data_IF_291107031323
#
_entry.id   IF_291107031323
#
_cell.length_a   1.000
_cell.length_b   1.000
_cell.length_c   1.000
_cell.angle_alpha   90.00
_cell.angle_beta   90.00
_cell.angle_gamma   90.00
#
_symmetry.space_group_name_H-M   'P 1'
#
loop_
_entity.id
_entity.type
_entity.pdbx_description
1 polymer ?
#
# COMPACT_ATOMS: atom_id res chain seq x y z
N UNK A 1 29.18 21.83 -31.56
CA UNK A 1 28.03 22.41 -30.95
C UNK A 1 28.42 21.85 -29.53
N UNK A 2 29.04 22.23 -28.05
CA UNK A 2 29.10 22.20 -26.90
C UNK A 2 27.46 22.16 -26.24
N UNK A 3 26.95 21.42 -26.22
CA UNK A 3 26.02 21.21 -24.86
C UNK A 3 26.31 21.86 -23.62
N UNK A 4 25.56 22.76 -23.29
CA UNK A 4 26.02 23.16 -21.86
C UNK A 4 25.10 22.55 -20.77
N UNK A 5 25.75 22.70 -19.57
CA UNK A 5 25.59 21.51 -18.39
C UNK A 5 24.93 21.47 -18.17
N UNK A 6 23.81 22.89 -18.25
CA UNK A 6 22.47 22.52 -17.72
C UNK A 6 21.16 22.10 -19.17
N UNK A 7 21.72 22.07 -20.65
CA UNK A 7 21.15 21.51 -21.35
C UNK A 7 21.28 19.80 -21.01
N UNK A 8 22.17 19.54 -20.98
CA UNK A 8 22.33 17.71 -20.76
C UNK A 8 22.13 17.51 -19.74
N UNK A 9 21.80 18.35 -18.36
CA UNK A 9 21.10 17.76 -17.01
C UNK A 9 19.39 17.78 -17.53
N UNK A 10 19.10 18.74 -18.22
CA UNK A 10 17.28 18.86 -18.76
C UNK A 10 17.04 17.41 -19.50
N UNK A 11 17.89 17.25 -20.36
CA UNK A 11 18.07 15.85 -21.45
C UNK A 11 17.89 14.58 -20.71
N UNK A 12 19.19 14.97 -19.30
CA UNK A 12 18.84 13.24 -18.83
C UNK A 12 17.62 13.11 -17.71
N UNK A 13 17.63 14.26 -17.26
CA UNK A 13 15.92 14.52 -16.54
C UNK A 13 15.03 13.96 -17.69
N UNK A 14 14.50 14.78 -18.75
CA UNK A 14 13.30 14.10 -19.55
C UNK A 14 13.62 12.48 -19.75
N UNK A 15 15.22 11.97 -20.02
CA UNK A 15 15.33 10.41 -20.27
C UNK A 15 14.81 9.53 -19.23
N UNK A 16 15.24 10.12 -18.32
CA UNK A 16 15.00 9.49 -17.07
C UNK A 16 12.97 9.34 -16.77
N UNK A 17 12.75 10.37 -16.34
CA UNK A 17 11.04 10.84 -16.68
C UNK A 17 10.22 9.86 -17.81
N UNK A 18 11.17 9.70 -19.41
CA UNK A 18 10.33 8.98 -20.41
C UNK A 18 10.49 6.77 -19.79
N UNK A 19 11.82 6.89 -19.57
CA UNK A 19 12.10 5.66 -19.07
C UNK A 19 11.48 5.14 -17.42
N UNK A 20 11.05 5.65 -16.74
CA UNK A 20 9.95 5.46 -15.89
C UNK A 20 8.78 5.34 -16.34
N UNK A 21 8.38 6.33 -17.07
CA UNK A 21 7.06 6.02 -17.34
C UNK A 21 6.39 4.49 -18.30
N UNK A 22 7.89 4.08 -19.12
CA UNK A 22 7.79 3.10 -19.86
C UNK A 22 7.96 2.01 -18.74
N UNK A 23 8.48 1.62 -18.09
CA UNK A 23 8.98 0.99 -17.08
C UNK A 23 7.45 0.82 -16.33
N UNK A 24 6.87 1.70 -15.83
CA UNK A 24 5.59 1.84 -14.88
C UNK A 24 4.10 0.96 -16.07
N UNK A 25 4.78 1.99 -17.16
CA UNK A 25 3.20 0.62 -18.12
C UNK A 25 3.61 -0.12 -18.46
N UNK A 26 4.67 -0.80 -18.70
CA UNK A 26 5.19 -2.12 -19.11
C UNK A 26 4.91 -2.94 -17.74
N UNK A 27 4.86 -2.77 -16.40
CA UNK A 27 4.89 -3.36 -15.27
C UNK A 27 3.20 -3.08 -15.15
N UNK A 28 2.68 -2.84 -15.28
CA UNK A 28 0.87 -2.22 -15.31
C UNK A 28 0.45 -3.21 -16.54
N UNK A 29 1.01 -3.13 -17.70
CA UNK A 29 0.55 -3.75 -18.25
C UNK A 29 0.09 -5.38 -18.50
N UNK A 30 1.39 -6.25 -17.69
CA UNK A 30 1.89 -7.34 -17.38
C UNK A 30 0.28 -7.81 -16.35
N UNK A 31 0.64 -6.34 -15.42
CA UNK A 31 -0.36 -7.13 -14.09
C UNK A 31 -2.13 -6.81 -14.58
N UNK A 32 -2.59 -6.12 -15.91
CA UNK A 32 -3.61 -5.83 -16.19
C UNK A 32 -4.11 -7.11 -17.01
N UNK A 33 -3.71 -7.90 -17.41
CA UNK A 33 -4.11 -8.91 -18.35
C UNK A 33 -4.91 -9.63 -17.43
N UNK A 34 -4.82 -9.92 -16.24
CA UNK A 34 -5.91 -10.77 -15.43
C UNK A 34 -7.01 -10.04 -15.45
N UNK A 35 -7.81 -9.00 -15.15
CA UNK A 35 -9.28 -8.39 -15.35
C UNK A 35 -10.30 -8.99 -14.52
N UNK A 36 -11.26 -9.73 -14.07
CA UNK A 36 -11.72 -9.61 -13.95
C UNK A 36 -11.52 -11.35 -13.28
N UNK A 37 -10.90 -12.08 -13.53
CA UNK A 37 -9.90 -13.08 -13.19
C UNK A 37 -8.73 -13.38 -12.42
N UNK A 38 -8.35 -11.80 -11.75
CA UNK A 38 -7.55 -11.79 -10.98
C UNK A 38 -7.80 -12.19 -9.74
N UNK A 39 -7.17 -12.97 -8.77
CA UNK A 39 -7.42 -13.78 -7.69
C UNK A 39 -8.08 -12.65 -6.44
N UNK A 40 -7.68 -11.72 -6.24
CA UNK A 40 -8.44 -10.42 -5.42
C UNK A 40 -8.80 -9.60 -6.03
N UNK A 41 -9.71 -10.14 -7.45
CA UNK A 41 -10.58 -8.60 -7.81
C UNK A 41 -11.59 -8.38 -6.83
N UNK A 42 -11.98 -6.38 -6.85
CA UNK A 42 -12.54 -6.11 -5.47
C UNK A 42 -12.49 -6.49 -4.28
N UNK A 43 -10.90 -7.02 -4.21
CA UNK A 43 -11.10 -7.17 -2.71
C UNK A 43 -9.73 -5.88 -2.16
N UNK A 44 -9.94 -5.09 -1.39
CA UNK A 44 -9.43 -3.99 -0.67
C UNK A 44 -8.84 -4.50 0.70
N UNK A 45 -7.68 -4.57 1.37
CA UNK A 45 -6.71 -4.81 2.81
C UNK A 45 -6.94 -3.89 2.94
N UNK A 46 -7.14 -3.50 4.08
CA UNK A 46 -6.34 -2.45 4.82
C UNK A 46 -5.26 -2.68 5.82
N UNK A 47 -3.80 -2.41 6.10
CA UNK A 47 -3.28 -2.81 6.94
C UNK A 47 -3.03 -1.43 7.74
N UNK A 48 -3.44 -1.86 9.23
CA UNK A 48 -2.97 -0.62 10.45
C UNK A 48 -2.50 -0.96 11.15
N UNK A 49 -1.36 -0.31 11.78
CA UNK A 49 -0.11 -0.66 13.35
C UNK A 49 0.85 0.09 12.97
N UNK A 50 1.81 0.52 14.33
CA UNK A 50 1.89 1.71 14.24
C UNK A 50 3.51 0.82 13.91
N UNK A 51 4.93 1.85 13.70
CA UNK A 51 6.56 1.65 13.85
C UNK A 51 6.77 0.68 14.56
N UNK A 52 7.30 -0.69 14.25
CA UNK A 52 7.55 -1.78 14.73
C UNK A 52 6.62 -2.53 15.45
N UNK A 53 4.94 -2.66 14.62
CA UNK A 53 4.18 -3.22 15.10
C UNK A 53 4.62 -4.57 14.03
N UNK A 54 5.40 -4.84 12.98
CA UNK A 54 5.96 -6.13 12.08
C UNK A 54 4.50 -6.00 11.25
N UNK A 55 3.79 -4.77 10.79
CA UNK A 55 2.72 -4.78 9.69
C UNK A 55 3.36 -5.27 8.06
N UNK A 56 4.83 -5.40 7.60
CA UNK A 56 5.33 -6.06 7.17
C UNK A 56 5.97 -7.55 6.75
N UNK A 57 6.15 -7.87 8.09
CA UNK A 57 6.24 -9.28 8.62
C UNK A 57 4.89 -10.11 8.44
N UNK A 58 3.58 -9.76 8.63
CA UNK A 58 2.33 -9.85 8.83
C UNK A 58 2.00 -9.95 7.63
N UNK A 59 2.15 -8.81 6.79
CA UNK A 59 1.81 -8.66 4.93
C UNK A 59 2.46 -9.57 4.18
N UNK A 60 3.99 -10.06 4.56
CA UNK A 60 4.69 -10.92 3.60
C UNK A 60 4.06 -12.83 4.36
N UNK A 61 3.78 -12.80 5.53
CA UNK A 61 3.33 -14.48 6.13
C UNK A 61 1.44 -14.19 5.53
N UNK A 62 1.12 -13.37 5.33
CA UNK A 62 -0.89 -13.79 4.82
C UNK A 62 -0.34 -13.56 3.89
N UNK A 63 -0.29 -12.87 2.81
CA UNK A 63 -0.44 -12.58 1.23
C UNK A 63 1.12 -13.34 0.55
N UNK A 64 1.98 -13.68 1.36
CA UNK A 64 3.21 -13.69 0.18
C UNK A 64 3.47 -12.79 -0.71
N UNK A 65 4.48 -13.00 -1.55
CA UNK A 65 4.89 -11.88 -2.24
C UNK A 65 6.39 -12.09 -3.26
N UNK A 66 6.00 -11.83 -4.30
CA UNK A 66 7.17 -11.81 -5.09
C UNK A 66 7.62 -10.54 -5.63
N UNK A 67 8.22 -9.92 -5.37
CA UNK A 67 8.41 -8.48 -6.12
C UNK A 67 8.44 -8.06 -7.84
N UNK A 68 7.58 -7.99 -7.71
CA UNK A 68 6.55 -7.56 -9.35
C UNK A 68 8.00 -6.91 -10.17
N UNK A 69 8.07 -5.95 -9.45
CA UNK A 69 9.06 -4.61 -9.95
C UNK A 69 10.13 -4.50 -8.76
N UNK A 70 10.70 -3.22 -9.11
CA UNK A 70 11.05 -2.99 -8.39
C UNK A 70 10.50 -1.77 -7.19
N UNK A 71 9.22 -1.25 -7.70
CA UNK A 71 8.68 -0.77 -6.95
C UNK A 71 7.43 -1.35 -6.88
N UNK A 72 7.08 -2.02 -7.43
CA UNK A 72 5.70 -3.19 -7.22
C UNK A 72 5.59 -4.50 -6.57
N UNK A 73 5.29 -4.85 -5.03
CA UNK A 73 4.51 -6.61 -4.94
C UNK A 73 3.23 -6.55 -4.91
N UNK A 74 3.54 -7.74 -6.53
CA UNK A 74 2.44 -8.87 -6.02
C UNK A 74 2.43 -9.63 -5.19
N UNK A 75 1.11 -10.31 -4.52
CA UNK A 75 0.92 -11.30 -3.76
C UNK A 75 0.67 -12.94 -4.24
N UNK A 76 0.59 -13.84 -3.14
CA UNK A 76 0.58 -14.92 -4.17
C UNK A 76 -0.95 -15.39 -4.05
N UNK A 77 -2.04 -14.29 -3.56
CA UNK A 77 -3.42 -13.76 -3.29
C UNK A 77 -3.71 -12.58 -4.33
N UNK A 78 -2.47 -12.65 -5.23
CA UNK A 78 -3.22 -11.65 -6.30
C UNK A 78 -3.61 -9.99 -6.22
N UNK A 79 -3.34 -10.19 -4.63
CA UNK A 79 -3.41 -8.63 -4.36
C UNK A 79 -2.36 -7.77 -4.63
N UNK A 80 -2.13 -6.39 -4.77
CA UNK A 80 -1.43 -5.63 -5.16
C UNK A 80 -1.05 -4.87 -3.81
N UNK A 81 -0.13 -4.30 -3.38
CA UNK A 81 0.43 -3.56 -2.07
C UNK A 81 1.01 -1.99 -2.62
N UNK A 82 0.03 -1.55 -2.35
CA UNK A 82 0.16 0.49 -2.37
C UNK A 82 0.87 0.46 -1.20
N UNK A 83 1.98 0.89 -1.41
CA UNK A 83 2.72 1.60 -0.33
C UNK A 83 3.78 2.68 -0.72
N UNK A 84 4.16 3.37 -0.52
CA UNK A 84 5.41 4.49 -1.22
C UNK A 84 6.89 4.64 -0.89
N UNK A 85 6.69 3.78 0.59
CA UNK A 85 8.16 3.34 0.84
C UNK A 85 9.06 2.78 0.20
N UNK A 86 9.13 1.40 -0.67
CA UNK A 86 9.73 1.25 -1.68
C UNK A 86 10.35 2.38 -2.67
N UNK A 87 9.00 2.90 -3.05
CA UNK A 87 9.40 3.93 -4.05
C UNK A 87 10.09 5.57 -3.47
N UNK A 88 9.95 5.56 -2.54
CA UNK A 88 10.61 6.50 -1.41
C UNK A 88 12.30 6.01 -0.70
N UNK A 89 12.40 4.76 -0.68
CA UNK A 89 13.34 4.45 -0.53
C UNK A 89 14.92 4.67 -1.84
N UNK A 90 14.18 4.01 -2.94
CA UNK A 90 15.04 3.94 -4.68
C UNK A 90 15.23 5.50 -4.91
N UNK A 91 13.85 6.72 -4.88
CA UNK A 91 14.32 7.60 -4.99
C UNK A 91 15.10 8.62 -4.41
N UNK A 92 15.36 8.43 -3.09
CA UNK A 92 16.66 8.68 -1.87
C UNK A 92 18.04 8.27 -2.49
N UNK A 93 18.16 6.82 -2.95
CA UNK A 93 19.28 6.37 -3.81
C UNK A 93 19.78 6.76 -5.36
N UNK A 94 18.70 7.25 -6.17
CA UNK A 94 18.67 7.85 -7.14
C UNK A 94 19.61 9.19 -6.58
N UNK A 95 19.39 10.00 -5.82
CA UNK A 95 20.54 11.39 -5.54
C UNK A 95 21.07 10.75 -4.27
N UNK A 96 21.66 9.92 -4.34
CA UNK A 96 22.74 9.12 -3.57
C UNK A 96 22.20 9.53 -2.04
N UNK A 97 21.57 9.83 -1.56
CA UNK A 97 21.41 9.68 0.04
C UNK A 97 20.78 8.50 0.10
N UNK A 98 21.42 7.81 1.32
CA UNK A 98 20.88 6.60 2.33
C UNK A 98 20.05 6.60 3.36
N UNK A 99 18.57 6.18 2.87
CA UNK A 99 17.60 6.24 3.59
C UNK A 99 18.26 5.74 5.52
N UNK A 100 18.91 5.34 5.54
CA UNK A 100 19.44 4.86 6.75
C UNK A 100 20.07 6.57 7.46
N UNK A 101 20.41 7.58 6.84
CA UNK A 101 20.54 8.94 7.24
C UNK A 101 19.54 9.97 7.30
N UNK A 102 18.65 9.61 7.29
CA UNK A 102 17.04 10.48 7.44
C UNK A 102 17.14 11.24 8.53
N UNK A 103 17.15 10.74 9.29
CA UNK A 103 16.95 11.44 10.95
C UNK A 103 18.39 12.18 11.43
N UNK A 104 19.26 12.27 10.85
CA UNK A 104 20.31 12.72 10.27
C UNK A 104 20.31 13.94 10.18
N UNK A 105 19.91 13.81 8.89
CA UNK A 105 19.67 15.09 8.02
C UNK A 105 18.47 15.82 8.32
N UNK A 106 17.37 15.51 8.75
CA UNK A 106 16.34 16.20 9.25
C UNK A 106 16.80 17.15 10.45
N UNK A 107 17.83 16.37 11.52
CA UNK A 107 18.53 17.12 12.40
C UNK A 107 19.22 18.42 11.92
N UNK A 108 20.52 17.97 10.94
CA UNK A 108 21.31 18.44 10.76
C UNK A 108 21.91 19.09 9.66
N UNK A 109 20.85 18.99 8.87
CA UNK A 109 20.88 20.01 7.31
C UNK A 109 19.07 20.00 7.03
N UNK A 110 18.45 21.16 7.75
CA UNK A 110 17.30 21.47 7.62
C UNK A 110 16.83 21.71 6.13
N UNK A 111 18.46 22.23 5.09
CA UNK A 111 17.85 22.77 3.67
C UNK A 111 17.46 21.34 2.83
N UNK A 112 18.16 20.44 3.10
CA UNK A 112 18.38 19.31 2.46
C UNK A 112 17.05 18.16 2.72
N UNK A 113 16.74 18.47 4.59
CA UNK A 113 15.49 17.81 5.01
C UNK A 113 14.37 18.41 3.82
N UNK A 114 14.54 19.33 3.86
CA UNK A 114 13.15 20.42 3.10
C UNK A 114 13.43 19.74 1.07
N UNK A 115 14.53 19.54 0.73
CA UNK A 115 14.58 19.62 -0.76
C UNK A 115 14.16 17.70 -0.77
N UNK A 116 14.57 16.66 -0.12
CA UNK A 116 13.82 15.47 0.17
C UNK A 116 12.57 15.19 0.57
N UNK A 117 11.87 16.58 0.63
CA UNK A 117 10.58 16.80 1.56
C UNK A 117 10.63 16.09 2.84
N UNK A 118 11.41 16.02 3.70
CA UNK A 118 10.82 15.30 5.04
C UNK A 118 10.27 16.44 5.81
N UNK A 119 10.57 17.74 5.57
CA UNK A 119 10.05 18.99 6.33
C UNK A 119 8.56 19.04 5.87
N UNK A 120 7.53 18.59 7.20
CA UNK A 120 6.19 18.51 6.79
C UNK A 120 5.58 20.36 7.12
N UNK A 121 6.21 20.89 7.85
CA UNK A 121 5.81 22.30 7.99
C UNK A 121 6.23 22.93 6.62
N UNK A 122 7.22 23.24 5.80
CA UNK A 122 7.66 23.48 4.66
C UNK A 122 7.02 23.37 3.87
N UNK A 123 6.25 22.02 3.79
CA UNK A 123 5.82 21.38 2.70
C UNK A 123 6.26 20.62 2.28
N UNK A 124 6.16 19.79 0.98
CA UNK A 124 6.83 18.92 0.15
C UNK A 124 6.71 19.25 -1.43
N UNK A 125 8.41 19.44 -1.48
CA UNK A 125 8.65 20.48 -2.38
C UNK A 125 8.59 19.02 -3.81
N UNK A 126 7.64 19.75 -5.29
CA UNK A 126 6.96 18.66 -6.01
C UNK A 126 8.43 17.53 -6.79
N UNK A 127 9.42 18.03 -6.73
CA UNK A 127 10.19 16.76 -7.30
C UNK A 127 11.31 16.62 -6.35
N UNK A 128 10.96 16.71 -4.85
CA UNK A 128 11.06 15.78 -4.30
C UNK A 128 11.16 14.41 -4.16
N UNK A 129 11.81 13.88 -3.66
CA UNK A 129 11.48 12.35 -3.47
C UNK A 129 10.61 11.71 -2.78
N UNK A 130 10.07 12.37 -1.65
CA UNK A 130 8.86 12.21 -1.47
C UNK A 130 7.81 12.23 -2.37
N UNK A 131 7.84 13.45 -2.89
CA UNK A 131 6.69 14.30 -3.69
C UNK A 131 6.91 12.70 -4.87
N UNK A 132 7.12 12.41 -5.45
CA UNK A 132 7.79 11.37 -6.69
C UNK A 132 6.99 10.23 -6.20
N UNK A 133 7.49 9.81 -4.80
CA UNK A 133 6.98 8.26 -4.09
C UNK A 133 5.15 8.36 -4.21
N UNK A 134 5.36 9.71 -3.65
CA UNK A 134 3.62 9.97 -3.03
C UNK A 134 3.18 9.81 -4.39
N UNK A 135 3.05 10.43 -5.83
CA UNK A 135 2.99 10.30 -7.51
C UNK A 135 2.64 8.79 -7.76
N UNK A 136 3.58 8.29 -7.65
CA UNK A 136 3.94 7.05 -7.93
C UNK A 136 2.79 6.16 -7.14
N UNK A 137 2.77 6.25 -5.80
CA UNK A 137 1.23 5.07 -5.19
C UNK A 137 0.46 5.48 -5.46
N UNK A 138 -0.16 6.89 -5.66
CA UNK A 138 -1.43 7.87 -6.21
C UNK A 138 -1.70 7.07 -8.15
N UNK A 139 -0.60 6.91 -8.52
CA UNK A 139 -0.71 6.68 -10.35
C UNK A 139 -0.99 4.89 -10.19
N UNK A 140 -0.43 4.34 -9.67
CA UNK A 140 -0.46 3.04 -9.20
C UNK A 140 -1.43 2.42 -8.88
N UNK A 141 -2.65 3.42 -7.83
CA UNK A 141 -3.52 3.30 -6.98
C UNK A 141 -4.80 3.88 -8.02
N UNK A 142 -4.88 4.68 -9.10
CA UNK A 142 -5.87 4.52 -10.45
C UNK A 142 -5.40 3.86 -11.28
N UNK A 143 -4.30 3.12 -11.91
CA UNK A 143 -4.36 2.27 -13.04
C UNK A 143 -5.34 0.64 -12.35
N UNK A 144 -4.86 0.34 -11.16
CA UNK A 144 -4.97 -0.82 -10.80
C UNK A 144 -6.74 -0.66 -10.04
N UNK A 145 -7.22 0.34 -9.48
CA UNK A 145 -8.58 0.76 -9.35
C UNK A 145 -8.83 1.23 -10.52
N UNK A 146 -8.94 1.07 -11.43
CA UNK A 146 -9.48 2.08 -12.52
C UNK A 146 -10.56 1.10 -13.04
N UNK A 147 -11.50 1.96 -13.75
CA UNK A 147 -12.87 1.19 -14.30
C UNK A 147 -12.95 -0.10 -15.05
N UNK A 148 -11.45 -0.28 -15.69
CA UNK A 148 -11.64 -1.55 -16.41
C UNK A 148 -10.42 -2.47 -15.51
N UNK A 149 -9.93 -2.23 -14.70
CA UNK A 149 -9.10 -2.99 -13.33
C UNK A 149 -9.71 -3.91 -12.63
N UNK A 150 -10.07 -2.91 -11.25
CA UNK A 150 -10.80 -3.32 -10.16
C UNK A 150 -9.86 -4.20 -9.48
N UNK A 151 -8.74 -4.38 -9.98
CA UNK A 151 -7.69 -5.55 -9.14
C UNK A 151 -7.69 -5.00 -7.59
N UNK A 152 -7.13 -6.56 -6.96
CA UNK A 152 -7.10 -6.17 -5.45
C UNK A 152 -6.06 -5.98 -5.32
N UNK A 153 -5.74 -5.12 -3.80
CA UNK A 153 -5.18 -4.04 -3.48
C UNK A 153 -4.78 -4.52 -1.64
N UNK A 154 -3.72 -4.07 -1.44
CA UNK A 154 -3.40 -3.80 0.08
C UNK A 154 -3.05 -2.50 0.46
N UNK A 155 -3.53 -2.01 0.97
CA UNK A 155 -3.54 -0.43 1.56
C UNK A 155 -2.74 -0.19 2.59
N UNK A 156 -1.68 -0.64 2.36
CA UNK A 156 -0.52 0.09 4.00
C UNK A 156 -0.90 1.53 4.69
N UNK A 157 -1.10 1.19 5.68
CA UNK A 157 -0.47 2.84 6.48
C UNK A 157 -0.51 2.24 8.28
N UNK A 158 -0.43 3.15 8.81
CA UNK A 158 -0.01 3.33 10.02
C UNK A 158 -1.15 3.09 10.85
N UNK A 159 -2.27 3.48 10.13
CA UNK A 159 -3.63 3.13 11.11
C UNK A 159 -3.77 4.63 12.12
N UNK A 160 -2.87 5.45 12.48
CA UNK A 160 -2.58 7.03 13.26
C UNK A 160 -4.45 7.63 13.20
N UNK A 161 -4.25 8.11 11.95
CA UNK A 161 -5.46 8.85 11.36
C UNK A 161 -7.07 7.90 10.51
N UNK A 162 -7.54 8.44 11.26
CA UNK A 162 -8.88 7.51 11.60
C UNK A 162 -9.78 8.47 10.13
N UNK A 163 -10.08 9.10 10.23
CA UNK A 163 -10.49 10.37 9.37
C UNK A 163 -9.66 9.54 7.56
N UNK A 164 -9.04 9.36 7.58
CA UNK A 164 -8.17 9.11 6.54
C UNK A 164 -8.37 7.63 5.80
N UNK A 165 -8.61 6.83 6.63
CA UNK A 165 -8.92 5.33 6.35
C UNK A 165 -10.13 5.43 6.39
N UNK A 166 -11.22 6.35 7.39
CA UNK A 166 -12.67 5.93 6.54
C UNK A 166 -13.17 6.50 5.67
N UNK A 167 -12.32 7.61 5.17
CA UNK A 167 -12.78 7.93 3.57
C UNK A 167 -11.89 7.47 2.64
N UNK A 168 -11.12 6.75 2.83
CA UNK A 168 -10.45 6.13 1.55
C UNK A 168 -11.31 4.40 1.46
N UNK A 169 -11.52 4.21 2.83
CA UNK A 169 -12.81 2.76 2.83
C UNK A 169 -13.73 2.99 2.02
N UNK A 170 -14.52 4.38 2.00
CA UNK A 170 -15.28 4.74 1.00
C UNK A 170 -15.48 5.09 0.24
N UNK A 171 -14.37 5.31 -0.44
CA UNK A 171 -13.84 5.91 -1.45
C UNK A 171 -13.61 4.17 -2.22
N UNK A 172 -13.12 3.31 -1.44
CA UNK A 172 -13.00 1.29 -2.09
C UNK A 172 -14.51 1.16 -2.45
N UNK A 173 -15.36 1.53 -1.32
CA UNK A 173 -16.69 0.73 -1.50
C UNK A 173 -17.78 1.34 -3.03
N UNK A 174 -17.48 2.44 -3.19
CA UNK A 174 -18.05 3.36 -3.91
C UNK A 174 -17.63 2.58 -5.41
N UNK A 175 -16.30 2.39 -5.35
CA UNK A 175 -15.64 1.94 -6.48
C UNK A 175 -16.03 0.14 -6.26
N UNK A 176 -16.93 -0.20 -5.73
CA UNK A 176 -17.68 -1.80 -5.78
C UNK A 176 -16.55 -2.85 -5.14
N UNK A 177 -15.70 -2.18 -4.34
CA UNK A 177 -14.62 -3.33 -3.61
C UNK A 177 -15.40 -3.65 -2.14
N UNK A 178 -14.92 -4.94 -1.69
CA UNK A 178 -14.92 -5.42 -0.31
C UNK A 178 -14.05 -4.77 0.14
N UNK A 179 -14.03 -4.23 1.57
CA UNK A 179 -13.18 -3.57 2.40
C UNK A 179 -12.90 -5.20 3.51
N UNK A 180 -11.66 -4.48 4.03
CA UNK A 180 -11.26 -5.42 4.98
C UNK A 180 -10.45 -5.35 6.14
N UNK A 181 -9.80 -5.44 7.33
CA UNK A 181 -8.64 -4.82 7.70
C UNK A 181 -7.72 -6.09 8.67
N UNK A 182 -6.66 -5.49 8.56
CA UNK A 182 -5.49 -6.71 9.37
C UNK A 182 -5.02 -5.14 10.24
N UNK A 183 -4.91 -5.31 11.56
CA UNK A 183 -4.56 -4.70 12.43
C UNK A 183 -3.84 -5.39 13.43
N UNK A 184 -1.99 -4.97 12.61
CA UNK A 184 -0.77 -5.32 13.78
C UNK A 184 -1.08 -4.71 14.83
N UNK A 185 -1.02 -5.44 15.93
CA UNK A 185 -0.83 -4.88 17.46
C UNK A 185 0.39 -5.25 17.97
N UNK A 186 0.92 -4.56 19.06
CA UNK A 186 2.02 -4.78 19.76
C UNK A 186 2.56 -3.74 21.12
N UNK A 187 3.26 -4.22 21.71
CA UNK A 187 3.46 -3.71 23.26
C UNK A 187 4.34 -2.38 22.71
N UNK A 188 3.94 -0.98 23.24
CA UNK A 188 4.79 -0.05 23.16
C UNK A 188 5.94 0.13 23.41
N UNK A 189 6.92 -1.11 24.14
CA UNK A 189 8.24 -1.43 24.09
C UNK A 189 8.82 -2.42 23.50
N UNK A 190 7.72 -3.31 22.71
CA UNK A 190 8.21 -3.88 21.21
C UNK A 190 8.33 -3.35 20.31
N UNK A 191 7.44 -2.09 20.15
CA UNK A 191 7.74 -1.63 19.03
C UNK A 191 8.48 -0.39 18.93
N UNK A 192 8.89 0.42 19.97
CA UNK A 192 10.30 0.77 20.51
C UNK A 192 11.26 -0.29 19.87
N UNK A 193 12.01 -1.56 20.82
CA UNK A 193 12.91 -1.74 20.24
C UNK A 193 13.09 -2.15 19.35
N UNK A 194 12.10 -2.98 18.24
CA UNK A 194 12.06 -3.22 16.85
C UNK A 194 12.03 -1.90 15.79
N UNK A 195 11.96 -0.74 16.13
CA UNK A 195 12.14 0.80 15.53
C UNK A 195 13.27 0.99 16.06
N UNK A 196 14.53 0.71 16.45
CA UNK A 196 15.87 1.03 17.03
C UNK A 196 16.69 0.04 16.00
N UNK A 197 15.90 -1.13 15.57
CA UNK A 197 16.91 -2.40 14.98
C UNK A 197 16.19 -1.54 13.46
N UNK A 198 15.78 -1.17 13.10
CA UNK A 198 15.49 -0.87 11.71
C UNK A 198 16.45 0.09 10.81
N UNK A 199 16.95 0.39 9.83
CA UNK A 199 17.77 1.32 9.33
C UNK A 199 17.01 2.73 9.55
N UNK A 200 15.75 2.57 8.62
CA UNK A 200 15.13 4.28 8.92
C UNK A 200 14.48 4.25 10.03
N UNK A 201 14.78 5.05 11.47
CA UNK A 201 14.55 4.81 12.53
C UNK A 201 13.43 6.45 12.47
N UNK A 202 12.68 5.96 13.54
CA UNK A 202 12.31 7.39 14.34
C UNK A 202 12.24 7.80 16.18
N UNK A 203 11.94 8.61 15.92
CA UNK A 203 12.69 9.03 17.19
C UNK A 203 11.59 8.23 18.30
N UNK A 204 12.21 7.87 19.29
CA UNK A 204 10.96 7.12 20.42
C UNK A 204 10.08 7.83 20.72
N UNK A 205 10.03 9.39 21.15
CA UNK A 205 8.50 10.65 21.52
C UNK A 205 7.79 10.44 20.55
N UNK A 206 7.97 10.09 19.08
CA UNK A 206 7.58 10.33 17.60
C UNK A 206 6.49 8.29 17.57
N UNK A 207 7.41 7.75 18.00
CA UNK A 207 7.08 6.44 17.71
C UNK A 207 5.82 6.27 19.25
N UNK A 208 5.89 6.72 20.24
CA UNK A 208 4.90 6.37 21.24
C UNK A 208 3.35 7.01 20.83
N UNK A 209 3.75 8.62 20.25
CA UNK A 209 2.84 9.15 19.62
C UNK A 209 1.93 8.63 18.69
N UNK A 210 2.38 8.25 17.67
CA UNK A 210 2.16 7.02 16.65
C UNK A 210 0.88 5.89 17.39
N UNK A 211 2.22 5.04 18.20
CA UNK A 211 1.35 4.06 18.53
C UNK A 211 -0.09 4.42 19.63
N UNK A 212 -0.13 5.01 20.52
CA UNK A 212 -1.01 6.02 21.28
C UNK A 212 -2.26 6.28 20.16
N UNK A 213 -2.29 6.79 18.98
CA UNK A 213 -3.21 7.34 18.34
C UNK A 213 -3.71 6.15 17.23
N UNK A 214 -3.03 5.30 17.11
CA UNK A 214 -3.14 3.87 16.88
C UNK A 214 -4.04 3.26 17.81
N UNK A 215 -3.41 2.78 18.89
CA UNK A 215 -4.68 1.78 20.05
C UNK A 215 -5.73 2.84 20.16
N UNK A 216 -5.85 3.84 19.89
CA UNK A 216 -6.90 4.70 20.28
C UNK A 216 -7.85 4.41 19.21
N UNK A 217 -7.23 4.58 18.22
CA UNK A 217 -8.39 4.16 16.73
C UNK A 217 -8.98 2.59 16.71
N UNK A 218 -8.26 2.07 17.54
CA UNK A 218 -9.07 0.32 17.58
C UNK A 218 -10.66 -0.23 17.67
N UNK A 219 -10.57 0.72 18.55
CA UNK A 219 -12.65 0.37 18.42
C UNK A 219 -12.96 1.27 17.57
N UNK A 220 -12.70 2.01 17.19
CA UNK A 220 -13.57 3.05 15.86
C UNK A 220 -12.89 1.81 15.03
N UNK A 221 -12.27 1.35 14.67
CA UNK A 221 -12.02 0.49 13.78
C UNK A 221 -12.86 -0.59 13.54
N UNK A 222 -12.87 -1.50 14.66
CA UNK A 222 -13.72 -2.42 14.90
C UNK A 222 -15.18 -1.97 14.67
N UNK A 223 -15.63 -1.02 14.69
CA UNK A 223 -16.90 -0.22 14.32
C UNK A 223 -17.32 -0.03 12.99
N UNK A 224 -16.11 0.29 12.42
CA UNK A 224 -15.77 0.80 10.71
C UNK A 224 -15.84 -0.38 10.05
N UNK A 225 -15.46 -1.05 10.20
CA UNK A 225 -15.24 -2.46 9.24
C UNK A 225 -16.34 -3.77 9.67
N UNK A 226 -16.89 -3.63 10.60
CA UNK A 226 -17.72 -4.60 11.66
C UNK A 226 -17.41 -5.78 11.65
N UNK A 227 -17.60 -6.47 12.16
CA UNK A 227 -17.75 -8.16 12.48
C UNK A 227 -17.75 -8.52 11.43
N UNK A 228 -16.02 -9.95 11.71
CA UNK A 228 -15.62 -9.94 10.25
C UNK A 228 -15.37 -9.89 9.11
N UNK A 229 -15.13 -8.40 9.48
CA UNK A 229 -14.54 -7.75 8.09
C UNK A 229 -13.55 -6.69 8.99
N UNK A 230 -12.89 -7.33 10.47
CA UNK A 230 -11.58 -6.92 10.82
C UNK A 230 -10.73 -8.39 11.50
N UNK A 231 -9.60 -8.20 11.26
CA UNK A 231 -8.74 -9.11 12.24
C UNK A 231 -7.64 -8.68 12.85
N UNK A 232 -7.27 -9.07 14.42
CA UNK A 232 -6.59 -8.09 15.17
C UNK A 232 -5.44 -9.27 15.54
N UNK A 233 -4.33 -9.01 14.86
CA UNK A 233 -2.70 -9.76 14.67
C UNK A 233 -1.98 -9.34 15.97
N UNK A 234 -2.12 -10.17 17.17
CA UNK A 234 -0.94 -9.58 18.53
C UNK A 234 0.22 -10.00 18.04
N UNK A 235 1.21 -9.39 17.44
CA UNK A 235 2.60 -9.27 16.61
C UNK A 235 3.46 -8.83 17.83
N UNK A 236 2.97 -9.36 19.67
CA UNK A 236 4.13 -9.14 20.67
C UNK A 236 4.90 -9.91 20.42
N UNK A 237 4.81 -11.20 20.27
CA UNK A 237 6.14 -12.02 20.43
C UNK A 237 6.46 -12.49 18.83
N UNK A 238 7.12 -12.54 18.71
CA UNK A 238 8.13 -13.28 17.07
C UNK A 238 7.61 -14.60 17.17
N UNK A 239 6.98 -14.67 16.16
CA UNK A 239 6.43 -16.39 16.11
C UNK A 239 5.51 -16.69 14.43
N UNK A 240 4.99 -17.63 14.35
CA UNK A 240 4.05 -17.84 12.90
C UNK A 240 2.83 -17.09 13.31
N UNK A 241 1.92 -16.55 12.09
CA UNK A 241 1.06 -16.52 12.85
C UNK A 241 -0.18 -16.77 13.02
N UNK A 242 -1.20 -17.01 13.92
CA UNK A 242 -2.07 -17.85 14.25
C UNK A 242 -3.08 -18.20 13.31
N UNK A 243 -3.50 -19.51 13.14
CA UNK A 243 -4.43 -20.25 11.98
C UNK A 243 -5.54 -19.64 12.03
N UNK A 244 -6.22 -18.78 13.18
CA UNK A 244 -7.29 -18.38 12.40
C UNK A 244 -7.33 -17.30 12.18
N UNK A 245 -5.87 -16.33 12.19
CA UNK A 245 -5.82 -15.40 11.49
C UNK A 245 -5.72 -15.34 9.81
N UNK A 246 -4.97 -16.64 9.64
CA UNK A 246 -4.45 -16.62 8.31
C UNK A 246 -6.19 -17.18 7.78
N UNK A 247 -6.85 -18.14 8.04
CA UNK A 247 -8.02 -18.77 7.71
C UNK A 247 -9.02 -17.46 7.77
N UNK A 248 -9.23 -16.43 8.47
CA UNK A 248 -10.03 -15.34 7.96
C UNK A 248 -9.97 -14.80 7.33
N UNK A 249 -8.53 -14.03 6.93
CA UNK A 249 -8.19 -13.32 5.82
C UNK A 249 -8.30 -14.51 4.21
N UNK A 250 -7.98 -15.66 4.33
CA UNK A 250 -8.36 -16.20 3.03
C UNK A 250 -9.43 -16.79 2.83
N UNK A 251 -10.52 -16.75 4.06
CA UNK A 251 -11.74 -16.74 3.58
C UNK A 251 -12.47 -15.14 3.14
N UNK A 252 -11.96 -14.02 3.51
CA UNK A 252 -12.30 -12.53 2.78
C UNK A 252 -11.48 -12.71 1.53
N UNK A 253 -10.99 -12.93 1.04
CA UNK A 253 -10.34 -13.34 -0.37
C UNK A 253 -11.00 -13.86 -1.23
N UNK A 254 -11.18 -15.63 -0.99
CA UNK A 254 -12.01 -16.39 -1.00
C UNK A 254 -13.37 -16.34 -1.60
N UNK A 255 -13.84 -15.59 -1.00
CA UNK A 255 -15.55 -15.31 -0.51
C UNK A 255 -15.83 -14.35 -2.24
N UNK A 256 -17.24 -15.08 -2.55
CA UNK A 256 -17.68 -13.83 -3.75
C UNK A 256 -17.74 -12.53 -3.30
N UNK A 257 -18.03 -11.67 -4.21
CA UNK A 257 -18.33 -10.22 -3.58
C UNK A 257 -19.56 -9.68 -3.26
N UNK A 258 -19.71 -9.10 -2.48
CA UNK A 258 -20.63 -8.80 -1.56
C UNK A 258 -21.52 -7.70 -2.21
N UNK A 259 -20.36 -6.42 -2.32
CA UNK A 259 -20.85 -5.09 -2.62
C UNK A 259 -21.02 -5.39 -3.64
N UNK A 260 -22.57 -4.35 -3.90
CA UNK A 260 -23.68 -4.56 -4.90
C UNK A 260 -22.84 -4.05 -6.22
N UNK A 261 -22.05 -2.85 -6.11
CA UNK A 261 -21.83 -2.27 -7.15
C UNK A 261 -20.57 -3.01 -7.99
N UNK A 262 -19.72 -3.70 -6.71
CA UNK A 262 -19.08 -4.46 -7.92
C UNK A 262 -19.64 -5.62 -8.43
N UNK A 263 -20.89 -5.90 -7.57
CA UNK A 263 -21.34 -7.48 -8.36
C UNK A 263 -21.64 -7.49 -9.69
N UNK A 264 -22.20 -5.78 -10.45
CA UNK A 264 -22.55 -5.57 -10.86
C UNK A 264 -22.08 -5.08 -11.86
N UNK A 265 -20.48 -4.65 -11.56
CA UNK A 265 -19.34 -3.97 -12.47
C UNK A 265 -18.87 -5.47 -13.10
N UNK A 266 -18.79 -6.86 -12.00
CA UNK A 266 -18.43 -8.43 -12.98
C UNK A 266 -19.47 -8.63 -13.93
N UNK A 267 -20.84 -8.78 -13.41
CA UNK A 267 -22.47 -9.00 -14.60
C UNK A 267 -21.58 -8.04 -15.84
N UNK A 268 -21.56 -6.14 -15.83
CA UNK A 268 -21.20 -5.82 -17.38
C UNK A 268 -19.97 -6.68 -17.88
N UNK A 269 -19.02 -7.03 -17.16
CA UNK A 269 -18.10 -7.28 -17.81
C UNK A 269 -17.80 -8.88 -18.46
N UNK A 270 -18.70 -9.78 -17.33
CA UNK A 270 -19.10 -11.11 -17.89
C UNK A 270 -20.01 -10.58 -19.30
N UNK A 271 -20.90 -9.60 -19.12
CA UNK A 271 -22.07 -9.48 -20.54
C UNK A 271 -20.78 -9.09 -21.53
N UNK A 272 -20.41 -8.46 -21.66
CA UNK A 272 -19.37 -7.94 -22.55
C UNK A 272 -18.05 -9.30 -23.59
N UNK A 273 -18.10 -10.16 -22.63
CA UNK A 273 -17.00 -10.75 -22.76
C UNK A 273 -18.08 -12.21 -22.94
N UNK A 274 -19.35 -11.69 -23.73
CA UNK A 274 -20.47 -13.36 -24.23
C UNK A 274 -21.25 -13.42 -23.14
N UNK A 275 -21.20 -12.89 -21.91
CA UNK A 275 -21.91 -13.69 -20.51
C UNK A 275 -21.31 -14.70 -19.87
N UNK A 276 -20.30 -14.74 -19.65
CA UNK A 276 -19.88 -15.66 -18.54
C UNK A 276 -20.24 -16.81 -18.90
N UNK A 277 -19.41 -18.00 -18.12
CA UNK A 277 -19.76 -19.17 -17.75
C UNK A 277 -20.63 -19.40 -16.50
N UNK A 278 -21.35 -20.42 -15.96
CA UNK A 278 -21.80 -20.81 -14.87
C UNK A 278 -20.63 -20.91 -13.67
N UNK A 279 -19.90 -21.82 -13.93
CA UNK A 279 -18.65 -21.79 -13.40
C UNK A 279 -18.15 -20.31 -12.43
N UNK A 280 -17.84 -19.39 -13.60
CA UNK A 280 -17.23 -17.93 -13.57
C UNK A 280 -18.06 -17.14 -12.54
N UNK A 281 -19.53 -17.65 -13.02
CA UNK A 281 -21.12 -16.42 -12.28
C UNK A 281 -20.19 -17.31 -10.93
N UNK A 282 -20.50 -18.49 -10.29
CA UNK A 282 -20.18 -19.18 -9.19
C UNK A 282 -18.93 -18.26 -8.45
N UNK A 283 -17.98 -18.50 -9.18
CA UNK A 283 -16.50 -18.07 -8.34
C UNK A 283 -16.97 -16.92 -7.81
N UNK A 284 -17.01 -15.66 -8.86
CA UNK A 284 -17.59 -14.50 -8.76
C UNK A 284 -18.15 -13.67 -7.85
N UNK A 285 -19.28 -14.42 -8.25
CA UNK A 285 -20.83 -14.05 -7.78
C UNK A 285 -21.01 -14.64 -7.02
N UNK A 286 -21.00 -15.87 -6.26
CA UNK A 286 -21.78 -17.01 -5.82
C UNK A 286 -22.97 -17.42 -5.86
N UNK A 287 -23.44 -17.36 -7.71
CA UNK A 287 -24.73 -17.55 -8.16
C UNK A 287 -24.83 -19.20 -8.26
#
# INVERSE_FOLDING_TARGET
>A
MRVSKKQLLRVIREELFRNEQRIFREAINGILTEGIYDPGILKAVFMAGGPGSGKSYTAKALFGGVQASELTTATNTGLKILNSDPAFEKYLNDVGVDPGDLATIAEDDPELAYELGLDDERGIPPDSPRAKAKRYKTSSQRAWTGPNSRLGIIIDGTGDNLEKITTKKAAMEELGYDTYMVFVNTTLEVAQERNMKRKRKLPPPKVEEIWTDVQANLGAFQSLFGQGAITIVDNTVYGPLPEDVEAAVDTFIARPIQNPIGRQWIEDQLSTRGGGTDKERRTLLGQ
#
